data_IF_461066094893
#
_entry.id   IF_461066094893
#
_cell.length_a   1.000
_cell.length_b   1.000
_cell.length_c   1.000
_cell.angle_alpha   90.00
_cell.angle_beta   90.00
_cell.angle_gamma   90.00
#
_symmetry.space_group_name_H-M   'P 1'
#
loop_
_entity.id
_entity.type
_entity.pdbx_description
1 polymer ?
#
# COMPACT_ATOMS: atom_id res chain seq x y z
N UNK A 1 21.86 12.59 -15.55
CA UNK A 1 20.98 12.87 -14.43
C UNK A 1 20.20 12.40 -13.70
N UNK A 2 20.46 12.35 -12.69
CA UNK A 2 19.95 11.29 -11.22
C UNK A 2 18.17 12.02 -11.00
N UNK A 3 17.20 10.79 -11.56
CA UNK A 3 15.84 11.31 -11.36
C UNK A 3 15.63 11.08 -9.83
N UNK A 4 15.81 10.32 -8.98
CA UNK A 4 15.79 9.86 -7.74
C UNK A 4 16.83 10.34 -6.65
N UNK A 5 16.28 10.70 -5.54
CA UNK A 5 17.04 10.67 -4.40
C UNK A 5 17.76 9.65 -3.73
N UNK A 6 18.69 9.27 -3.45
CA UNK A 6 18.83 7.99 -2.44
C UNK A 6 18.40 8.19 -1.29
N UNK A 7 17.61 6.90 -0.86
CA UNK A 7 17.12 6.75 0.17
C UNK A 7 18.14 6.80 1.08
N UNK A 8 17.63 7.33 2.97
CA UNK A 8 18.46 7.02 4.01
C UNK A 8 18.31 5.99 4.36
N UNK A 9 19.21 5.38 5.23
CA UNK A 9 18.48 3.92 5.78
C UNK A 9 17.27 3.70 6.62
N UNK A 10 16.75 5.02 6.86
CA UNK A 10 15.40 5.02 8.02
C UNK A 10 14.32 5.32 7.01
N UNK A 11 14.70 5.71 5.81
CA UNK A 11 13.80 5.96 4.56
C UNK A 11 13.48 5.04 4.11
N UNK A 12 14.59 3.73 3.79
CA UNK A 12 14.22 2.33 3.38
C UNK A 12 13.56 1.62 4.54
N UNK A 13 13.96 1.79 6.40
CA UNK A 13 12.93 1.21 6.67
C UNK A 13 11.98 1.49 6.93
N UNK A 14 10.89 2.66 6.92
CA UNK A 14 9.48 2.87 6.71
C UNK A 14 9.35 2.36 5.55
N UNK A 15 10.06 2.34 4.40
CA UNK A 15 9.46 2.18 2.91
C UNK A 15 8.95 0.35 3.42
N UNK A 16 9.79 -0.36 4.03
CA UNK A 16 9.41 -1.98 4.25
C UNK A 16 8.47 -1.90 5.04
N UNK A 17 7.96 -1.15 6.02
CA UNK A 17 6.73 -1.26 7.14
C UNK A 17 5.87 -0.62 6.35
N UNK A 18 5.86 0.48 5.44
CA UNK A 18 5.06 0.84 4.05
C UNK A 18 4.38 -1.14 3.00
N UNK A 19 5.63 -0.59 2.67
CA UNK A 19 5.45 -2.27 2.10
C UNK A 19 4.47 -3.38 2.72
N UNK A 20 4.77 -3.79 3.90
CA UNK A 20 4.20 -4.42 4.41
C UNK A 20 2.85 -3.58 4.91
N UNK A 21 2.32 -2.71 5.39
CA UNK A 21 0.83 -2.22 5.46
C UNK A 21 0.10 -2.60 3.74
N UNK A 22 1.18 -2.40 2.72
CA UNK A 22 0.38 -2.44 1.52
C UNK A 22 -0.20 -4.10 1.12
N UNK A 23 0.55 -4.37 1.48
CA UNK A 23 0.79 -5.97 1.29
C UNK A 23 -0.95 -6.45 1.65
N UNK A 24 -0.80 -6.63 2.98
CA UNK A 24 -2.11 -6.72 3.86
C UNK A 24 -3.03 -6.13 3.81
N UNK A 25 -3.36 -4.75 3.17
CA UNK A 25 -4.15 -3.87 2.93
C UNK A 25 -4.76 -4.46 1.01
N UNK A 26 -3.81 -5.06 0.74
CA UNK A 26 -4.36 -5.58 -0.86
C UNK A 26 -5.13 -6.84 -0.65
N UNK A 27 -4.43 -7.68 0.23
CA UNK A 27 -4.79 -9.54 0.69
C UNK A 27 -6.11 -8.72 1.27
N UNK A 28 -6.42 -7.80 2.42
CA UNK A 28 -7.77 -7.82 2.92
C UNK A 28 -8.66 -7.53 1.84
N UNK A 29 -8.33 -6.33 0.80
CA UNK A 29 -9.44 -5.84 -0.16
C UNK A 29 -9.72 -6.87 -1.36
N UNK A 30 -8.50 -8.11 -1.49
CA UNK A 30 -8.75 -8.99 -2.71
C UNK A 30 -9.29 -10.16 -1.89
N UNK A 31 -9.76 -10.18 -0.92
CA UNK A 31 -10.67 -11.04 0.21
C UNK A 31 -12.02 -10.82 0.69
N UNK A 32 -11.82 -9.35 0.25
CA UNK A 32 -13.39 -8.90 0.52
C UNK A 32 -14.27 -8.86 -1.18
N UNK A 33 -13.58 -8.49 -2.30
CA UNK A 33 -13.92 -8.62 -3.21
C UNK A 33 -13.80 -10.33 -3.72
N UNK A 34 -12.78 -11.41 -3.12
CA UNK A 34 -13.55 -12.63 -3.36
C UNK A 34 -14.94 -12.66 -3.15
N UNK A 35 -15.12 -12.44 -1.21
CA UNK A 35 -16.17 -13.18 -0.68
C UNK A 35 -17.51 -12.68 -1.48
N UNK A 36 -17.29 -11.25 -1.73
CA UNK A 36 -18.28 -10.50 -2.14
C UNK A 36 -18.80 -11.05 -4.29
N UNK A 37 -17.74 -11.51 -4.72
CA UNK A 37 -18.22 -12.39 -6.03
C UNK A 37 -18.47 -13.70 -5.29
N UNK A 38 -18.19 -14.17 -4.37
CA UNK A 38 -18.97 -15.29 -4.11
C UNK A 38 -20.57 -15.58 -4.34
N UNK A 39 -20.98 -14.19 -3.62
CA UNK A 39 -22.02 -13.86 -3.16
C UNK A 39 -22.98 -13.52 -4.18
N UNK A 40 -22.92 -12.22 -4.67
CA UNK A 40 -23.38 -11.71 -5.12
C UNK A 40 -23.00 -12.32 -7.30
N UNK A 41 -21.99 -12.92 -7.58
CA UNK A 41 -21.81 -13.14 -8.66
C UNK A 41 -21.09 -12.31 -9.70
N UNK A 42 -20.49 -11.03 -8.98
CA UNK A 42 -20.21 -9.75 -9.66
C UNK A 42 -19.21 -9.44 -9.09
N UNK A 43 -17.71 -8.51 -9.39
CA UNK A 43 -16.73 -8.47 -9.08
C UNK A 43 -16.98 -6.90 -8.09
N UNK A 44 -16.61 -6.55 -7.06
CA UNK A 44 -16.78 -5.27 -6.87
C UNK A 44 -15.93 -4.18 -7.15
N UNK A 45 -14.60 -4.66 -7.15
CA UNK A 45 -13.36 -3.81 -7.80
C UNK A 45 -12.77 -4.69 -8.48
N UNK A 46 -12.50 -3.88 -9.96
CA UNK A 46 -11.62 -4.48 -11.04
C UNK A 46 -10.36 -4.89 -10.26
N UNK A 47 -9.35 -6.02 -10.54
CA UNK A 47 -8.19 -6.20 -10.38
C UNK A 47 -7.26 -5.04 -10.14
N UNK A 48 -7.14 -4.30 -11.35
CA UNK A 48 -6.23 -2.95 -11.39
C UNK A 48 -6.50 -1.77 -10.15
N UNK A 49 -7.80 -1.47 -9.63
CA UNK A 49 -7.84 -1.05 -8.76
C UNK A 49 -7.50 -1.52 -7.29
N UNK A 50 -7.76 -3.56 -6.79
CA UNK A 50 -7.30 -3.68 -6.22
C UNK A 50 -6.10 -3.60 -5.51
N UNK A 51 -4.93 -3.64 -7.23
CA UNK A 51 -3.66 -3.76 -6.89
C UNK A 51 -3.26 -2.31 -6.28
N UNK A 52 -3.47 -1.00 -7.23
CA UNK A 52 -3.59 0.58 -6.80
C UNK A 52 -3.65 0.54 -5.35
N UNK A 53 -4.85 -0.13 -4.63
CA UNK A 53 -5.02 0.36 -3.75
C UNK A 53 -3.65 -0.18 -2.48
N UNK A 54 -3.59 -1.59 -2.48
CA UNK A 54 -2.41 -1.78 -1.78
C UNK A 54 -0.78 -0.74 -2.32
N UNK A 55 -0.72 -0.41 -3.37
CA UNK A 55 0.60 0.64 -3.64
C UNK A 55 0.18 1.98 -2.83
N UNK A 56 -1.28 2.45 -3.23
CA UNK A 56 -1.66 3.67 -2.66
C UNK A 56 -1.62 3.31 -1.13
N UNK A 57 -1.99 2.93 -0.31
CA UNK A 57 -1.66 2.11 1.31
C UNK A 57 -0.28 2.06 1.49
N UNK A 58 0.65 1.40 0.99
CA UNK A 58 2.31 1.46 1.27
C UNK A 58 2.89 3.03 0.79
N UNK A 59 3.00 4.17 0.08
CA UNK A 59 2.97 4.85 0.04
C UNK A 59 2.49 6.08 0.78
N UNK A 60 1.03 6.14 1.29
CA UNK A 60 0.65 6.49 2.28
C UNK A 60 1.20 6.67 3.55
N UNK A 61 1.45 5.13 3.87
CA UNK A 61 2.05 4.90 5.52
C UNK A 61 3.71 5.37 5.30
N UNK A 62 4.28 4.94 4.11
CA UNK A 62 5.97 5.83 3.94
C UNK A 62 5.65 7.02 4.61
N UNK A 63 4.93 7.97 3.50
CA UNK A 63 4.63 9.14 4.05
C UNK A 63 4.14 9.62 5.49
N UNK A 64 3.38 9.06 5.85
CA UNK A 64 2.73 9.24 7.47
C UNK A 64 4.04 8.90 8.10
N UNK A 65 5.16 8.14 8.42
CA UNK A 65 6.35 7.27 9.16
C UNK A 65 7.26 8.76 8.61
N UNK A 66 7.25 9.19 7.14
CA UNK A 66 8.69 9.83 7.26
C UNK A 66 8.35 11.01 7.62
N UNK A 67 6.94 11.98 7.51
CA UNK A 67 6.13 13.29 8.22
C UNK A 67 6.43 13.08 9.67
N UNK A 68 5.77 11.82 10.61
CA UNK A 68 5.56 11.58 11.92
C UNK A 68 7.09 11.96 12.52
N UNK A 69 8.50 11.24 11.80
CA UNK A 69 10.10 11.66 12.37
C UNK A 69 10.16 13.00 11.86
N UNK A 70 9.91 13.89 11.30
CA UNK A 70 10.19 15.02 10.81
C UNK A 70 9.78 16.42 11.40
N UNK A 71 9.09 15.79 12.32
CA UNK A 71 8.24 16.56 13.35
C UNK A 71 8.64 15.91 15.14
N UNK A 72 9.59 14.64 15.02
CA UNK A 72 10.40 14.33 16.57
C UNK A 72 11.65 15.11 16.40
#
# INVERSE_FOLDING_TARGET
MRFFKSMNENESHNWKKGVFFGFYAYMLITAINYFYYSVMGSALFSPGYIFLSGIAVAFLFEFIFNLKRKRL
#
